data_IF_938548592714
#
_entry.id   IF_938548592714
#
_cell.length_a   1.000
_cell.length_b   1.000
_cell.length_c   1.000
_cell.angle_alpha   90.00
_cell.angle_beta   90.00
_cell.angle_gamma   90.00
#
_symmetry.space_group_name_H-M   'P 1'
#
loop_
_entity.id
_entity.type
_entity.pdbx_description
1 polymer ?
#
# COMPACT_ATOMS: atom_id res chain seq x y z
N UNK A 1 7.03 -27.48 14.18
CA UNK A 1 6.27 -27.27 12.78
C UNK A 1 7.65 -27.12 11.62
N UNK A 2 8.02 -27.98 10.81
CA UNK A 2 9.14 -28.28 10.50
C UNK A 2 9.73 -27.49 9.29
N UNK A 3 10.88 -26.93 9.05
CA UNK A 3 11.46 -25.95 8.45
C UNK A 3 11.64 -26.50 6.72
N UNK A 4 10.48 -27.26 6.52
CA UNK A 4 10.28 -27.97 5.17
C UNK A 4 8.95 -27.04 4.33
N UNK A 5 8.14 -26.40 5.24
CA UNK A 5 7.18 -25.67 4.82
C UNK A 5 6.96 -24.46 5.15
N UNK A 6 8.00 -23.55 5.32
CA UNK A 6 8.34 -22.37 5.82
C UNK A 6 9.20 -21.71 4.50
N UNK A 7 10.26 -22.77 4.16
CA UNK A 7 10.78 -22.16 2.87
C UNK A 7 9.92 -21.95 1.79
N UNK A 8 9.36 -22.84 1.36
CA UNK A 8 8.81 -22.96 -0.17
C UNK A 8 7.42 -21.90 0.67
N UNK A 9 6.68 -21.59 1.31
CA UNK A 9 5.85 -21.05 1.54
C UNK A 9 6.37 -18.78 1.68
N UNK A 10 7.31 -19.19 2.22
CA UNK A 10 8.28 -17.30 2.74
C UNK A 10 8.41 -17.47 1.12
N UNK A 11 9.16 -17.96 0.24
CA UNK A 11 9.75 -18.12 -1.08
C UNK A 11 8.52 -17.68 -1.65
N UNK A 12 7.16 -18.26 -1.80
CA UNK A 12 6.21 -18.17 -2.57
C UNK A 12 5.55 -16.82 -1.99
N UNK A 13 5.63 -16.11 -0.69
CA UNK A 13 5.05 -15.11 -0.02
C UNK A 13 6.03 -13.91 -1.04
N UNK A 14 7.12 -13.72 -0.68
CA UNK A 14 8.30 -13.20 -1.51
C UNK A 14 8.01 -13.13 -3.49
N UNK A 15 7.45 -13.47 -3.81
CA UNK A 15 7.32 -13.56 -5.18
C UNK A 15 5.88 -13.22 -5.35
N UNK A 16 5.28 -13.46 -4.55
CA UNK A 16 3.78 -12.49 -4.32
C UNK A 16 4.41 -11.00 -3.87
N UNK A 17 4.92 -10.89 -3.05
CA UNK A 17 5.39 -9.29 -2.56
C UNK A 17 6.11 -9.29 -3.32
N UNK A 18 6.69 -9.34 -4.05
CA UNK A 18 7.77 -8.91 -5.27
C UNK A 18 6.86 -8.25 -6.19
N UNK A 19 5.44 -9.75 -6.65
CA UNK A 19 4.51 -9.11 -7.64
C UNK A 19 3.74 -8.29 -7.59
N UNK A 20 3.23 -8.26 -6.46
CA UNK A 20 2.05 -7.40 -6.02
C UNK A 20 2.13 -6.26 -4.37
N UNK A 21 2.64 -4.87 -5.12
CA UNK A 21 2.51 -4.32 -6.53
C UNK A 21 3.68 -3.63 -7.45
N UNK A 22 4.31 -4.06 -8.01
CA UNK A 22 4.17 -3.38 -9.32
C UNK A 22 2.58 -3.27 -10.00
N UNK A 23 2.77 -1.89 -10.02
CA UNK A 23 1.20 -1.11 -10.68
C UNK A 23 1.22 -2.15 -11.58
N UNK A 24 0.50 -2.70 -12.55
CA UNK A 24 -0.14 -3.49 -13.46
C UNK A 24 0.56 -3.48 -14.59
N UNK A 25 2.30 -3.47 -14.84
CA UNK A 25 2.77 -2.50 -16.04
C UNK A 25 4.21 -4.03 -15.44
N UNK A 26 4.55 -5.32 -15.10
CA UNK A 26 5.41 -6.02 -14.90
C UNK A 26 4.77 -7.15 -15.62
N UNK A 27 3.90 -7.08 -16.88
CA UNK A 27 3.73 -8.24 -17.48
C UNK A 27 3.99 -8.31 -18.78
N UNK A 28 4.26 -6.99 -19.50
CA UNK A 28 5.15 -6.53 -20.69
C UNK A 28 6.32 -5.79 -20.88
N UNK A 29 7.48 -6.77 -20.25
CA UNK A 29 8.83 -6.15 -20.63
C UNK A 29 9.88 -7.57 -19.92
N UNK A 30 10.45 -8.45 -19.71
CA UNK A 30 11.35 -8.95 -19.46
C UNK A 30 11.94 -9.91 -20.84
N UNK A 31 12.48 -9.11 -21.93
CA UNK A 31 13.80 -9.58 -22.67
C UNK A 31 14.96 -10.03 -21.97
N UNK A 32 15.04 -11.53 -22.25
CA UNK A 32 16.04 -12.22 -20.65
C UNK A 32 17.79 -11.64 -21.41
N UNK A 33 17.99 -10.39 -21.13
CA UNK A 33 19.40 -10.33 -21.33
C UNK A 33 19.90 -8.87 -20.83
N UNK A 34 19.90 -8.87 -19.60
CA UNK A 34 20.35 -7.65 -19.39
C UNK A 34 21.29 -7.75 -17.46
N UNK A 35 22.95 -7.63 -17.49
CA UNK A 35 23.46 -7.85 -16.56
C UNK A 35 23.17 -7.47 -15.61
N UNK A 36 23.83 -8.40 -14.75
CA UNK A 36 24.21 -7.94 -12.99
C UNK A 36 24.73 -6.65 -12.70
N UNK A 37 24.02 -5.52 -11.93
CA UNK A 37 25.09 -4.50 -10.96
C UNK A 37 25.44 -5.30 -10.00
N UNK A 38 26.61 -5.07 -9.79
CA UNK A 38 27.81 -5.64 -8.86
C UNK A 38 27.62 -4.65 -7.47
N UNK A 39 27.34 -4.71 -6.58
CA UNK A 39 27.51 -3.70 -5.09
C UNK A 39 28.64 -4.33 -4.42
N UNK A 40 29.38 -3.31 -4.11
CA UNK A 40 30.53 -3.17 -3.77
C UNK A 40 30.53 -3.31 -2.13
N UNK A 41 30.44 -4.04 -1.38
CA UNK A 41 30.47 -4.55 0.30
C UNK A 41 31.47 -4.84 0.93
N UNK A 42 32.68 -3.29 1.29
CA UNK A 42 33.25 -3.28 2.25
C UNK A 42 33.31 -2.11 2.60
N UNK A 43 33.11 -1.96 4.14
CA UNK A 43 33.76 -2.21 5.42
C UNK A 43 32.61 -1.32 6.48
N UNK A 44 32.83 -2.33 7.70
CA UNK A 44 31.68 -2.27 8.83
C UNK A 44 32.49 -1.83 10.25
N UNK A 45 32.42 -0.42 10.71
CA UNK A 45 33.15 0.01 11.59
C UNK A 45 32.24 1.51 12.45
N UNK A 46 31.34 1.21 13.64
CA UNK A 46 31.75 1.47 14.80
C UNK A 46 31.62 2.93 15.54
N UNK A 47 30.66 3.63 16.03
CA UNK A 47 30.94 3.85 17.50
C UNK A 47 29.26 4.05 17.96
N UNK A 48 29.32 3.68 19.06
CA UNK A 48 28.09 3.65 20.36
C UNK A 48 29.02 4.70 21.67
N UNK A 49 28.11 5.26 22.10
CA UNK A 49 28.43 5.73 23.87
C UNK A 49 28.45 7.27 23.71
N UNK A 50 27.35 8.37 23.91
CA UNK A 50 27.66 9.23 24.84
C UNK A 50 26.30 9.25 25.99
N UNK A 51 26.52 8.35 27.03
CA UNK A 51 26.14 8.75 28.35
C UNK A 51 25.54 10.30 28.65
N UNK A 52 24.66 11.01 28.82
CA UNK A 52 23.96 12.30 29.12
C UNK A 52 24.02 12.10 30.30
N UNK A 53 24.28 13.29 31.05
CA UNK A 53 23.83 13.07 33.10
C UNK A 53 22.59 12.92 33.57
N UNK A 54 22.04 12.54 34.40
CA UNK A 54 21.27 12.09 34.96
C UNK A 54 21.22 13.45 35.89
N UNK A 55 20.03 14.59 35.91
CA UNK A 55 20.08 15.58 37.51
C UNK A 55 19.42 15.55 38.42
N UNK A 56 19.51 15.68 39.87
CA UNK A 56 19.66 15.47 40.30
C UNK A 56 17.92 15.28 41.26
N UNK A 57 17.07 14.31 42.20
CA UNK A 57 15.91 14.46 42.08
C UNK A 57 15.43 15.40 43.04
N UNK A 58 14.61 16.25 43.01
CA UNK A 58 13.83 17.65 43.63
C UNK A 58 12.91 16.66 44.60
N UNK A 59 13.30 17.41 46.04
CA UNK A 59 12.11 16.91 47.30
C UNK A 59 10.99 16.73 47.06
N UNK A 60 9.70 15.62 48.13
CA UNK A 60 8.77 15.54 47.83
C UNK A 60 7.76 16.43 48.40
N UNK A 61 7.02 17.47 47.08
CA UNK A 61 5.56 17.89 47.75
C UNK A 61 4.48 17.31 47.97
N UNK A 62 3.60 17.56 49.29
CA UNK A 62 2.57 16.33 49.65
C UNK A 62 1.06 16.97 49.06
N UNK A 63 1.00 15.71 48.11
CA UNK A 63 -0.45 15.31 47.98
C UNK A 63 -0.37 14.40 46.42
N UNK A 64 -2.06 13.46 46.59
CA UNK A 64 -2.14 12.89 45.83
C UNK A 64 -1.77 13.15 44.19
N UNK A 65 -0.27 12.22 43.84
CA UNK A 65 -0.30 13.11 42.35
C UNK A 65 -1.29 12.41 41.02
N UNK A 66 -1.39 13.79 40.61
CA UNK A 66 -2.14 12.59 39.23
C UNK A 66 -1.44 12.19 38.08
N UNK A 67 -2.48 11.24 37.93
CA UNK A 67 -1.64 10.37 37.00
C UNK A 67 -1.42 11.32 35.72
N UNK A 68 0.43 11.01 35.40
CA UNK A 68 1.21 12.01 34.28
C UNK A 68 0.07 11.41 33.57
N UNK A 69 -0.24 12.02 32.55
CA UNK A 69 -0.63 12.11 31.33
C UNK A 69 0.33 11.59 30.57
N UNK A 70 0.44 10.18 29.59
CA UNK A 70 1.19 9.82 28.96
C UNK A 70 2.09 10.50 28.19
N UNK A 71 3.27 10.08 28.10
CA UNK A 71 4.04 11.54 27.56
C UNK A 71 4.23 11.19 26.19
N UNK A 72 3.47 11.64 25.45
CA UNK A 72 3.70 11.25 23.62
C UNK A 72 4.96 11.74 23.30
N UNK A 73 5.97 10.99 23.53
CA UNK A 73 7.42 11.24 23.03
C UNK A 73 6.77 11.63 21.21
N UNK A 74 7.26 12.89 21.17
CA UNK A 74 6.68 13.78 20.13
C UNK A 74 8.07 12.97 19.56
N UNK A 75 7.79 12.49 17.87
CA UNK A 75 9.37 11.55 17.19
C UNK A 75 10.12 12.62 17.28
N UNK A 76 11.87 11.95 18.09
CA UNK A 76 12.82 12.85 17.73
C UNK A 76 13.58 12.82 16.74
N UNK A 77 13.03 13.89 15.73
CA UNK A 77 13.60 14.36 14.14
C UNK A 77 13.31 14.88 13.85
N UNK A 78 14.13 15.48 12.77
CA UNK A 78 14.30 17.24 12.23
C UNK A 78 13.09 17.19 11.18
N UNK A 79 12.46 18.47 11.44
CA UNK A 79 11.18 18.70 10.37
C UNK A 79 12.15 19.43 9.20
N UNK A 80 11.98 19.23 8.14
CA UNK A 80 12.58 19.24 6.63
C UNK A 80 11.54 20.03 6.01
N UNK A 81 12.05 21.43 4.96
CA UNK A 81 11.09 22.07 3.98
C UNK A 81 11.02 20.57 3.15
N UNK A 82 9.86 21.36 2.42
CA UNK A 82 9.49 20.48 1.29
C UNK A 82 10.54 20.06 -0.08
N UNK A 83 11.42 20.97 -0.74
CA UNK A 83 11.82 21.28 -1.58
C UNK A 83 13.09 20.36 -0.61
N UNK A 84 14.03 20.29 0.53
CA UNK A 84 14.81 19.11 0.69
C UNK A 84 14.33 17.64 0.85
N UNK A 85 13.09 16.93 1.15
CA UNK A 85 12.68 16.44 0.85
C UNK A 85 12.32 15.82 -0.50
N UNK A 86 11.95 16.37 -0.94
CA UNK A 86 11.58 16.55 -2.78
C UNK A 86 12.83 16.10 -3.68
N UNK A 87 14.24 16.54 -2.97
CA UNK A 87 15.78 16.34 -3.79
C UNK A 87 15.86 15.59 -2.74
N UNK A 88 16.09 14.74 -1.82
CA UNK A 88 16.20 13.57 -1.58
C UNK A 88 15.97 12.47 -2.19
N UNK A 89 14.75 12.61 -2.77
CA UNK A 89 13.77 11.90 -3.25
C UNK A 89 13.86 11.77 -4.78
N UNK A 90 14.43 13.07 -5.78
CA UNK A 90 14.10 13.20 -6.84
C UNK A 90 14.26 12.39 -8.18
N UNK A 91 15.68 11.01 -7.47
CA UNK A 91 15.80 10.09 -8.60
C UNK A 91 14.77 8.81 -8.73
N UNK A 92 14.17 8.67 -7.72
CA UNK A 92 13.11 7.56 -7.73
C UNK A 92 11.94 8.39 -8.47
N UNK A 93 11.54 9.86 -7.63
CA UNK A 93 10.33 10.23 -8.27
C UNK A 93 10.38 10.57 -9.58
N UNK A 94 11.79 11.07 -10.36
CA UNK A 94 11.81 11.09 -12.01
C UNK A 94 11.68 9.64 -12.29
N UNK A 95 12.34 8.67 -11.72
CA UNK A 95 12.02 7.21 -12.68
C UNK A 95 10.31 6.78 -12.39
N UNK A 96 9.64 7.45 -11.44
CA UNK A 96 8.37 6.86 -11.09
C UNK A 96 7.63 7.79 -12.28
N UNK A 97 8.00 8.84 -12.46
CA UNK A 97 7.60 9.79 -13.89
C UNK A 97 7.76 8.97 -15.20
N UNK A 98 9.00 8.73 -15.25
CA UNK A 98 9.10 8.27 -16.87
C UNK A 98 8.72 6.94 -16.79
N UNK A 99 8.38 6.07 -15.98
CA UNK A 99 7.30 4.66 -15.75
C UNK A 99 5.87 5.29 -16.37
N UNK A 100 5.26 5.80 -15.43
CA UNK A 100 3.61 6.88 -15.84
C UNK A 100 3.74 6.88 -17.07
N UNK A 101 4.54 7.93 -17.52
CA UNK A 101 4.83 8.24 -18.77
C UNK A 101 4.63 7.30 -20.03
N UNK A 102 5.78 6.23 -19.97
CA UNK A 102 5.92 5.14 -21.15
C UNK A 102 5.10 4.34 -20.43
N UNK A 103 4.21 3.91 -19.81
CA UNK A 103 3.00 2.85 -19.76
C UNK A 103 1.83 3.48 -20.48
N UNK A 104 1.28 4.66 -19.80
CA UNK A 104 0.02 5.70 -20.38
C UNK A 104 0.69 5.56 -21.89
N UNK A 105 1.70 5.96 -22.82
CA UNK A 105 1.99 6.00 -23.83
C UNK A 105 2.02 5.16 -24.67
N UNK A 106 2.38 3.99 -24.23
CA UNK A 106 1.94 2.62 -24.84
C UNK A 106 0.41 2.05 -24.44
N UNK A 107 -0.65 2.66 -23.65
CA UNK A 107 -1.91 2.23 -23.32
C UNK A 107 -2.37 3.37 -24.15
N UNK A 108 -2.17 4.42 -24.33
CA UNK A 108 -2.75 5.29 -25.59
C UNK A 108 -2.51 5.26 -27.18
N UNK A 109 -1.45 4.69 -27.10
CA UNK A 109 -0.89 4.05 -28.49
C UNK A 109 -1.93 2.86 -29.06
N UNK A 110 -2.20 1.65 -28.21
CA UNK A 110 -2.90 1.19 -28.07
C UNK A 110 -4.20 1.13 -28.25
N UNK A 111 -4.87 1.57 -27.83
CA UNK A 111 -6.46 2.02 -27.46
C UNK A 111 -6.72 3.31 -28.57
N UNK A 112 -5.97 3.73 -28.80
CA UNK A 112 -5.77 4.96 -29.79
C UNK A 112 -6.30 6.18 -28.91
N UNK A 113 -5.55 7.37 -29.02
CA UNK A 113 -6.04 8.60 -28.24
C UNK A 113 -7.19 9.28 -29.08
N UNK A 114 -7.69 10.19 -27.65
CA UNK A 114 -8.83 11.21 -28.27
C UNK A 114 -8.11 12.43 -27.76
N UNK A 115 -8.82 13.79 -28.35
CA UNK A 115 -8.25 14.54 -27.41
C UNK A 115 -8.65 14.83 -26.18
N UNK A 116 -8.07 16.01 -25.45
CA UNK A 116 -8.23 15.82 -23.57
C UNK A 116 -10.23 15.91 -23.69
N UNK A 117 -10.49 15.02 -22.59
CA UNK A 117 -12.08 14.61 -22.75
C UNK A 117 -12.26 14.34 -20.87
N UNK A 118 -13.12 15.00 -19.93
CA UNK A 118 -13.33 14.76 -18.77
C UNK A 118 -14.43 13.47 -19.18
N UNK A 119 -14.63 12.94 -18.36
CA UNK A 119 -15.77 11.54 -18.08
C UNK A 119 -16.13 11.67 -16.78
N UNK A 120 -17.31 10.96 -16.60
CA UNK A 120 -17.96 11.09 -15.36
C UNK A 120 -18.15 9.57 -15.67
N UNK A 121 -17.46 8.59 -14.94
CA UNK A 121 -16.97 7.39 -14.52
C UNK A 121 -18.32 7.32 -13.15
N UNK A 122 -19.07 7.91 -12.74
CA UNK A 122 -19.76 7.44 -11.89
C UNK A 122 -18.95 7.28 -10.48
N UNK A 123 -19.72 6.46 -9.03
CA UNK A 123 -19.10 5.97 -8.05
C UNK A 123 -19.24 4.36 -7.88
N UNK A 124 -19.99 3.69 -7.06
CA UNK A 124 -19.89 2.80 -6.83
C UNK A 124 -21.70 2.23 -7.38
N UNK A 125 -21.87 2.87 -8.29
CA UNK A 125 -23.30 2.52 -9.11
C UNK A 125 -23.41 1.14 -9.46
N UNK A 126 -24.73 0.62 -9.83
CA UNK A 126 -24.80 -0.23 -10.59
C UNK A 126 -24.39 -0.35 -11.90
N UNK A 127 -24.60 0.75 -12.29
CA UNK A 127 -24.74 1.81 -14.14
C UNK A 127 -23.20 1.74 -14.46
N UNK A 128 -22.40 1.80 -13.42
CA UNK A 128 -20.91 2.25 -13.53
C UNK A 128 -20.38 1.45 -13.83
N UNK A 129 -19.26 0.97 -15.01
CA UNK A 129 -18.86 0.01 -16.07
C UNK A 129 -18.11 -0.91 -15.23
N UNK A 130 -17.58 -0.38 -13.76
CA UNK A 130 -16.41 -1.18 -12.68
C UNK A 130 -16.84 -1.58 -11.76
N UNK A 131 -18.44 -0.62 -11.62
CA UNK A 131 -18.98 -1.25 -10.21
C UNK A 131 -18.40 -0.37 -9.19
N UNK A 132 -17.05 0.37 -8.98
CA UNK A 132 -16.37 1.07 -8.34
C UNK A 132 -15.54 0.67 -7.85
N UNK A 133 -14.71 -0.63 -8.69
CA UNK A 133 -13.60 -1.27 -8.24
C UNK A 133 -12.93 -0.26 -8.97
N UNK A 134 -12.53 0.19 -9.95
CA UNK A 134 -11.64 1.41 -10.19
C UNK A 134 -11.05 2.18 -9.45
N UNK A 135 -12.24 2.63 -8.20
CA UNK A 135 -12.10 4.57 -7.57
C UNK A 135 -11.45 3.41 -6.34
N UNK A 136 -11.80 2.18 -6.00
CA UNK A 136 -10.73 1.24 -5.21
C UNK A 136 -9.47 1.16 -5.06
N UNK A 137 -9.05 1.10 -6.83
CA UNK A 137 -7.77 1.37 -7.44
C UNK A 137 -7.17 2.26 -6.88
N UNK A 138 -7.64 3.76 -7.21
CA UNK A 138 -7.34 4.49 -7.36
C UNK A 138 -7.21 5.09 -5.68
N UNK A 139 -7.94 5.05 -5.09
CA UNK A 139 -7.53 4.99 -3.67
C UNK A 139 -6.63 4.42 -2.74
N UNK A 140 -6.15 2.87 -3.39
CA UNK A 140 -5.31 2.14 -2.52
C UNK A 140 -4.13 2.03 -3.54
N UNK A 141 -3.91 2.07 -5.15
CA UNK A 141 -2.60 2.51 -5.30
C UNK A 141 -1.78 3.98 -4.97
N UNK A 142 -2.79 5.07 -4.21
CA UNK A 142 -2.54 6.58 -3.74
C UNK A 142 -2.13 5.58 -2.32
N UNK A 143 -2.70 5.04 -1.54
CA UNK A 143 -2.28 5.45 -0.35
C UNK A 143 -1.55 4.45 -0.28
N UNK A 144 -0.93 3.10 -1.32
CA UNK A 144 0.55 2.40 -1.29
C UNK A 144 1.82 3.29 -1.67
N UNK A 145 1.18 3.94 -3.02
CA UNK A 145 2.36 5.34 -3.24
C UNK A 145 3.05 6.21 -2.24
N UNK A 146 2.12 6.69 -1.82
CA UNK A 146 2.26 7.75 -0.14
C UNK A 146 3.31 6.96 0.95
N UNK A 147 2.62 5.63 0.88
CA UNK A 147 3.42 5.24 2.58
C UNK A 147 4.97 4.83 2.04
N UNK A 148 5.07 4.59 0.64
CA UNK A 148 6.25 4.48 -0.09
C UNK A 148 7.09 5.76 -0.26
N UNK A 149 6.50 6.79 -0.72
CA UNK A 149 7.32 8.02 -0.91
C UNK A 149 7.65 8.33 1.01
N UNK A 150 6.92 8.41 1.63
CA UNK A 150 6.84 9.26 3.29
C UNK A 150 8.11 7.97 4.08
N UNK A 151 8.14 6.92 3.50
CA UNK A 151 8.97 5.54 3.94
C UNK A 151 10.08 6.24 2.97
N UNK A 152 10.63 6.07 2.10
CA UNK A 152 12.04 6.69 1.44
C UNK A 152 11.95 7.89 2.00
N UNK A 153 11.36 8.96 2.23
CA UNK A 153 12.08 10.50 2.57
C UNK A 153 12.41 10.15 3.82
N UNK A 154 11.82 9.88 4.96
CA UNK A 154 12.31 9.20 6.47
C UNK A 154 13.31 8.74 6.32
N UNK A 155 14.27 7.56 5.50
CA UNK A 155 14.99 6.63 5.59
C UNK A 155 16.18 7.85 4.93
N UNK A 156 15.94 8.13 4.33
CA UNK A 156 16.82 9.09 3.41
C UNK A 156 17.43 10.84 4.20
N UNK A 157 16.26 10.78 5.34
CA UNK A 157 16.10 12.16 5.54
C UNK A 157 16.29 12.49 7.18
N UNK A 158 15.42 11.49 7.97
CA UNK A 158 14.83 11.18 9.40
C UNK A 158 13.59 12.57 9.46
N UNK A 159 12.89 13.01 8.62
CA UNK A 159 12.24 13.66 8.11
C UNK A 159 10.72 13.43 9.35
N UNK A 160 10.09 14.37 9.95
CA UNK A 160 8.95 13.57 10.68
C UNK A 160 7.92 14.19 9.96
N UNK A 161 8.16 15.21 9.28
CA UNK A 161 7.19 15.97 8.51
C UNK A 161 7.15 15.08 7.45
N UNK A 162 7.16 13.85 7.10
CA UNK A 162 7.56 13.66 5.70
C UNK A 162 6.34 13.25 5.14
N UNK A 163 5.00 12.75 5.67
CA UNK A 163 4.08 12.51 5.42
C UNK A 163 2.96 13.58 4.31
N UNK A 164 3.28 14.33 4.65
CA UNK A 164 2.26 15.71 3.70
C UNK A 164 2.91 15.90 2.37
N UNK A 165 4.46 15.88 2.50
CA UNK A 165 5.17 15.98 0.79
C UNK A 165 4.71 14.59 0.10
N UNK A 166 4.72 13.86 0.98
CA UNK A 166 4.97 12.24 0.25
C UNK A 166 2.75 12.26 -0.26
N UNK A 167 2.09 12.68 0.33
CA UNK A 167 0.80 12.35 -0.15
C UNK A 167 0.44 13.76 -1.04
N UNK A 168 1.57 14.63 -1.11
CA UNK A 168 1.24 15.86 -2.24
C UNK A 168 1.78 15.75 -3.43
N UNK A 169 3.25 14.41 -3.35
CA UNK A 169 3.86 13.69 -4.17
C UNK A 169 3.29 12.76 -4.93
N UNK A 170 2.22 12.06 -4.26
CA UNK A 170 1.52 10.86 -4.71
C UNK A 170 0.58 11.58 -5.09
N UNK A 171 -0.25 12.50 -4.60
CA UNK A 171 -1.72 13.19 -5.79
C UNK A 171 -1.32 13.42 -7.27
N UNK A 172 0.19 14.49 -7.02
CA UNK A 172 1.07 14.63 -8.13
C UNK A 172 1.18 13.36 -9.53
N UNK A 173 1.61 12.62 -9.26
CA UNK A 173 1.77 11.60 -9.90
C UNK A 173 0.35 10.86 -9.99
N UNK A 174 -0.59 10.89 -9.38
CA UNK A 174 -1.60 10.20 -9.74
C UNK A 174 -2.60 11.18 -10.70
N UNK A 175 -2.52 12.30 -10.33
CA UNK A 175 -3.45 13.48 -11.73
C UNK A 175 -2.49 13.46 -12.90
N UNK A 176 -0.98 13.38 -12.50
CA UNK A 176 -0.19 12.96 -14.04
C UNK A 176 -0.65 12.07 -14.76
N UNK A 177 -0.81 10.80 -14.13
CA UNK A 177 -1.79 9.59 -14.83
C UNK A 177 -3.10 10.07 -15.14
N UNK A 178 -3.92 10.47 -14.57
CA UNK A 178 -5.24 11.03 -15.01
C UNK A 178 -5.40 12.24 -16.26
N UNK A 179 -4.38 12.45 -16.11
CA UNK A 179 -4.36 14.20 -17.52
C UNK A 179 -3.88 13.01 -18.75
N UNK A 180 -3.28 11.58 -18.56
CA UNK A 180 -3.18 10.75 -19.86
C UNK A 180 -4.30 10.16 -20.06
N UNK A 181 -5.09 9.70 -18.71
CA UNK A 181 -6.41 8.72 -19.39
C UNK A 181 -7.51 10.37 -19.86
N UNK A 182 -7.55 11.31 -20.16
CA UNK A 182 -8.12 12.15 -20.58
C UNK A 182 -7.90 12.27 -22.07
N UNK A 183 -6.73 11.65 -22.51
CA UNK A 183 -6.56 11.23 -23.92
C UNK A 183 -6.72 9.81 -24.21
N UNK A 184 -7.47 9.09 -23.31
CA UNK A 184 -7.45 7.63 -23.80
C UNK A 184 -9.08 7.66 -25.02
N UNK A 185 -9.49 6.66 -25.41
CA UNK A 185 -10.67 6.45 -26.22
C UNK A 185 -11.76 5.72 -25.01
N UNK A 186 -11.09 4.85 -23.85
CA UNK A 186 -12.00 4.26 -23.23
C UNK A 186 -12.29 4.51 -21.89
N UNK A 187 -11.54 5.83 -21.53
CA UNK A 187 -11.40 6.44 -20.10
C UNK A 187 -11.03 8.24 -20.55
N UNK A 188 -11.61 8.82 -19.79
CA UNK A 188 -11.23 10.29 -19.51
C UNK A 188 -10.63 10.95 -17.96
N UNK A 189 -10.47 12.08 -18.03
CA UNK A 189 -10.12 12.63 -16.74
C UNK A 189 -11.48 12.88 -15.86
N UNK A 190 -11.59 12.35 -14.79
CA UNK A 190 -12.45 11.82 -14.07
C UNK A 190 -11.78 12.28 -12.77
N UNK A 191 -12.71 13.50 -12.53
CA UNK A 191 -13.28 13.85 -10.46
C UNK A 191 -13.49 13.10 -9.41
N UNK A 192 -14.14 11.77 -9.82
CA UNK A 192 -14.23 11.17 -9.03
C UNK A 192 -12.73 9.72 -8.66
N UNK A 193 -11.74 9.75 -9.74
CA UNK A 193 -10.79 9.09 -9.83
C UNK A 193 -9.72 10.06 -8.48
N UNK A 194 -9.51 11.63 -8.78
CA UNK A 194 -8.94 12.53 -7.94
C UNK A 194 -9.68 12.35 -6.66
N UNK A 195 -11.05 12.20 -6.84
CA UNK A 195 -11.52 12.34 -5.21
C UNK A 195 -10.87 11.10 -4.56
N UNK A 196 -11.20 10.06 -5.03
CA UNK A 196 -10.34 8.39 -4.63
C UNK A 196 -8.93 8.35 -4.47
N UNK A 197 -8.13 9.03 -5.11
CA UNK A 197 -6.65 9.66 -5.03
C UNK A 197 -6.41 9.82 -3.80
N UNK A 198 -7.37 11.50 -3.69
CA UNK A 198 -7.04 12.04 -2.47
C UNK A 198 -7.73 10.91 -1.20
N UNK A 199 -8.39 10.17 -1.32
CA UNK A 199 -9.08 9.23 -0.12
C UNK A 199 -8.05 8.61 0.42
N UNK A 200 -7.29 8.11 -0.66
CA UNK A 200 -5.84 7.21 -0.44
C UNK A 200 -4.58 7.45 0.50
N UNK A 201 -4.27 9.00 -0.42
CA UNK A 201 -3.71 9.72 0.13
C UNK A 201 -3.76 10.11 1.61
N UNK A 202 -5.10 10.75 1.52
CA UNK A 202 -5.58 10.74 3.20
C UNK A 202 -5.92 9.66 4.37
N UNK A 203 -5.84 8.57 3.67
CA UNK A 203 -5.73 7.37 4.74
C UNK A 203 -4.33 6.91 4.97
N UNK A 204 -3.67 7.30 3.99
CA UNK A 204 -1.85 6.99 4.54
C UNK A 204 -1.90 7.93 5.34
N UNK A 205 -2.02 9.63 5.45
CA UNK A 205 -1.26 10.32 6.31
C UNK A 205 -2.29 10.13 7.68
N UNK A 206 -3.30 9.42 7.38
CA UNK A 206 -4.14 9.24 9.07
C UNK A 206 -3.13 7.95 9.77
N UNK A 207 -3.25 7.19 8.95
CA UNK A 207 -2.56 5.79 9.26
C UNK A 207 -0.73 6.11 10.06
N UNK A 208 -0.71 6.98 9.25
CA UNK A 208 0.98 6.85 9.95
C UNK A 208 0.92 8.20 11.09
N UNK A 209 0.37 9.14 10.95
CA UNK A 209 -0.22 10.03 11.83
C UNK A 209 -0.68 9.92 13.00
N UNK A 210 -1.78 8.95 13.09
CA UNK A 210 -1.79 8.50 14.67
C UNK A 210 -1.20 7.43 14.99
N UNK A 211 -0.29 7.72 16.48
CA UNK A 211 0.34 6.38 16.84
C UNK A 211 -0.18 5.54 17.12
N UNK A 212 0.41 4.36 16.69
CA UNK A 212 -0.01 3.14 16.71
C UNK A 212 -1.35 2.14 15.72
N UNK A 213 -1.47 3.28 14.80
CA UNK A 213 -2.94 2.85 13.54
C UNK A 213 -2.22 2.50 13.00
N UNK A 214 -1.10 2.59 12.49
CA UNK A 214 -0.42 1.54 11.63
C UNK A 214 0.11 0.04 11.73
N UNK A 215 -0.35 0.33 13.15
CA UNK A 215 0.14 -1.43 14.00
C UNK A 215 -1.21 -2.58 13.86
N UNK A 216 -2.67 -1.17 13.39
CA UNK A 216 -3.79 -1.54 14.03
C UNK A 216 -4.31 -1.65 12.34
N UNK A 217 -4.53 -0.93 11.52
CA UNK A 217 -5.26 -1.04 10.17
C UNK A 217 -4.20 -1.03 9.17
N UNK A 218 -4.94 -1.70 8.36
CA UNK A 218 -4.18 -1.78 6.92
C UNK A 218 -5.55 -1.64 5.58
N UNK A 219 -4.99 -1.35 4.44
CA UNK A 219 -5.51 -1.13 3.76
C UNK A 219 -5.26 -2.10 2.68
N UNK A 220 -5.82 -3.39 2.31
CA UNK A 220 -5.41 -4.52 1.84
C UNK A 220 -5.54 -4.81 -0.07
N UNK A 221 -5.34 -4.76 -0.90
CA UNK A 221 -5.41 -5.42 -1.73
C UNK A 221 -5.58 -7.06 -1.81
N UNK A 222 -6.77 -7.92 -2.18
CA UNK A 222 -6.88 -9.33 -2.36
C UNK A 222 -7.02 -9.89 -3.83
N UNK A 223 -5.97 -10.35 -3.92
CA UNK A 223 -5.86 -10.80 -5.66
C UNK A 223 -6.05 -12.20 -5.58
N UNK A 224 -7.44 -12.21 -6.34
CA UNK A 224 -7.77 -13.88 -6.26
C UNK A 224 -7.35 -14.49 -7.70
N UNK A 225 -6.42 -15.77 -7.74
CA UNK A 225 -6.01 -16.63 -8.77
C UNK A 225 -7.23 -17.12 -9.70
N UNK A 226 -7.14 -16.72 -11.13
CA UNK A 226 -7.80 -17.18 -12.01
C UNK A 226 -7.13 -18.12 -12.81
N UNK A 227 -7.63 -18.76 -14.26
CA UNK A 227 -6.34 -19.47 -14.78
C UNK A 227 -5.56 -18.88 -15.99
N UNK A 228 -5.43 -18.00 -15.66
CA UNK A 228 -4.12 -16.61 -15.67
C UNK A 228 -3.71 -16.93 -15.05
N UNK A 229 -3.62 -17.05 -13.67
CA UNK A 229 -2.99 -16.90 -12.15
C UNK A 229 -2.99 -15.39 -12.26
N UNK A 230 -2.80 -14.25 -13.24
CA UNK A 230 -2.76 -12.60 -12.95
C UNK A 230 -3.39 -11.78 -14.48
N UNK A 231 -4.14 -11.05 -14.31
CA UNK A 231 -4.83 -10.35 -15.84
C UNK A 231 -4.50 -9.22 -15.79
N UNK A 232 -3.37 -8.69 -16.51
CA UNK A 232 -3.10 -7.28 -16.30
C UNK A 232 -3.73 -5.99 -16.71
N UNK A 233 -4.43 -6.13 -17.25
CA UNK A 233 -5.53 -5.06 -18.01
C UNK A 233 -7.31 -5.30 -18.33
N UNK A 234 -7.84 -4.34 -18.49
CA UNK A 234 -9.25 -4.33 -18.62
C UNK A 234 -10.30 -4.77 -17.75
N UNK A 235 -11.49 -5.07 -17.64
CA UNK A 235 -12.34 -5.73 -16.66
C UNK A 235 -12.15 -6.88 -15.90
N UNK A 236 -11.43 -7.70 -16.43
CA UNK A 236 -10.91 -8.89 -15.59
C UNK A 236 -10.24 -8.88 -14.72
N UNK A 237 -9.33 -7.69 -15.05
CA UNK A 237 -8.04 -7.85 -13.66
C UNK A 237 -8.94 -7.07 -12.96
N UNK A 238 -9.75 -5.74 -12.49
CA UNK A 238 -10.68 -5.51 -11.39
C UNK A 238 -11.23 -6.46 -10.89
N UNK A 239 -12.12 -8.01 -11.53
CA UNK A 239 -12.99 -8.83 -11.22
C UNK A 239 -12.17 -9.86 -10.49
N UNK A 240 -10.72 -9.93 -10.49
CA UNK A 240 -10.23 -10.76 -9.67
C UNK A 240 -9.59 -9.99 -8.12
N UNK A 241 -9.72 -8.61 -8.25
CA UNK A 241 -8.98 -7.88 -6.81
C UNK A 241 -10.79 -7.39 -6.16
N UNK A 242 -10.10 -7.76 -4.66
CA UNK A 242 -11.19 -7.44 -4.10
C UNK A 242 -9.83 -6.38 -3.10
N UNK A 243 -10.78 -5.42 -2.58
CA UNK A 243 -10.24 -4.34 -1.51
C UNK A 243 -10.79 -4.71 -0.40
N UNK A 244 -9.75 -4.69 0.97
CA UNK A 244 -10.22 -4.56 2.45
C UNK A 244 -9.41 -3.70 2.91
N UNK A 245 -10.36 -3.42 4.27
CA UNK A 245 -9.40 -2.98 5.66
C UNK A 245 -9.74 -4.31 6.39
N UNK A 246 -8.13 -4.57 7.11
CA UNK A 246 -7.52 -5.24 7.85
C UNK A 246 -7.45 -4.80 8.73
N UNK A 247 -8.25 -5.24 10.35
CA UNK A 247 -8.13 -4.66 12.14
C UNK A 247 -7.51 -5.39 12.17
N UNK A 248 -6.01 -5.67 12.79
CA UNK A 248 -4.88 -6.58 13.24
C UNK A 248 -5.25 -6.31 14.85
N UNK A 249 -5.57 -7.39 15.13
CA UNK A 249 -6.16 -7.80 17.09
C UNK A 249 -4.99 -7.25 17.67
N UNK A 250 -3.38 -7.64 16.92
CA UNK A 250 -2.21 -7.40 17.59
C UNK A 250 -1.73 -6.16 17.75
N UNK A 251 -2.61 -4.99 16.96
CA UNK A 251 -2.11 -3.63 17.31
C UNK A 251 -2.40 -3.14 18.65
N UNK A 252 -3.28 -4.01 19.38
CA UNK A 252 -3.82 -3.66 20.59
C UNK A 252 -3.00 -4.37 22.06
N UNK A 253 -2.68 -3.24 23.08
CA UNK A 253 -2.10 -3.66 23.97
C UNK A 253 -2.58 -5.04 24.45
N UNK A 254 -3.85 -4.84 25.19
CA UNK A 254 -4.52 -5.72 25.63
C UNK A 254 -4.80 -7.21 25.04
N UNK A 255 -4.70 -7.57 23.85
CA UNK A 255 -4.18 -8.57 22.52
C UNK A 255 -3.35 -9.04 21.94
N UNK A 256 -2.14 -7.83 22.19
CA UNK A 256 -1.13 -8.39 21.51
C UNK A 256 -0.17 -9.67 22.43
N UNK A 257 -0.57 -9.40 23.73
CA UNK A 257 0.21 -11.33 24.34
C UNK A 257 -0.50 -12.20 24.04
N UNK A 258 -2.13 -12.40 23.40
CA UNK A 258 -3.23 -13.12 23.65
C UNK A 258 -2.88 -14.02 22.45
N UNK A 259 -3.40 -15.32 21.90
CA UNK A 259 -3.76 -16.27 21.13
C UNK A 259 -4.23 -15.38 20.04
N UNK A 260 -5.61 -14.22 20.12
CA UNK A 260 -6.05 -13.09 19.48
C UNK A 260 -5.26 -12.09 18.60
N UNK A 261 -3.69 -12.10 18.75
CA UNK A 261 -2.56 -11.64 17.86
C UNK A 261 -2.66 -12.22 15.97
N UNK A 262 -2.84 -13.09 16.56
CA UNK A 262 -3.11 -14.13 14.90
C UNK A 262 -4.50 -13.68 13.98
N UNK A 263 -5.27 -12.95 14.68
CA UNK A 263 -6.73 -12.55 14.34
C UNK A 263 -6.68 -11.49 13.77
N UNK A 264 -6.90 -11.40 12.10
CA UNK A 264 -7.76 -10.14 12.44
C UNK A 264 -9.16 -9.97 11.70
N UNK A 265 -9.69 -8.81 11.82
CA UNK A 265 -10.83 -8.27 11.37
C UNK A 265 -11.24 -7.99 9.84
N UNK A 266 -11.88 -8.32 9.20
CA UNK A 266 -12.02 -7.68 7.77
C UNK A 266 -13.42 -6.99 7.58
N UNK A 267 -13.00 -5.75 6.75
CA UNK A 267 -14.43 -5.26 5.66
C UNK A 267 -13.59 -4.67 4.49
N UNK A 268 -14.54 -5.15 3.57
CA UNK A 268 -14.54 -5.03 2.10
C UNK A 268 -15.02 -4.62 0.99
N UNK A 269 -14.88 -4.74 -0.11
CA UNK A 269 -15.67 -4.61 -1.12
C UNK A 269 -15.02 -5.46 -2.73
N UNK A 270 -15.71 -6.40 -3.63
CA UNK A 270 -15.36 -7.30 -4.82
C UNK A 270 -16.98 -6.15 -5.62
N UNK A 271 -16.48 -6.72 -6.33
CA UNK A 271 -17.49 -6.88 -7.99
C UNK A 271 -17.41 -8.13 -8.40
N UNK A 272 -18.84 -8.02 -9.37
CA UNK A 272 -18.99 -9.75 -9.89
C UNK A 272 -19.72 -9.00 -11.58
N UNK A 273 -19.92 -9.91 -12.52
CA UNK A 273 -21.18 -9.75 -12.93
C UNK A 273 -21.11 -8.53 -14.44
N UNK A 274 -19.31 -7.72 -14.51
CA UNK A 274 -19.07 -6.83 -15.29
C UNK A 274 -18.28 -6.99 -16.17
N UNK A 275 -17.71 -8.73 -16.27
CA UNK A 275 -16.64 -8.44 -17.27
C UNK A 275 -17.81 -9.01 -18.80
N UNK A 276 -17.17 -8.63 -20.46
CA UNK A 276 -17.78 -8.69 -21.18
C UNK A 276 -18.21 -10.53 -21.09
N UNK A 277 -17.72 -11.32 -20.85
CA UNK A 277 -17.44 -13.02 -20.80
C UNK A 277 -18.77 -13.10 -20.00
N UNK A 278 -18.99 -12.25 -18.76
CA UNK A 278 -20.01 -12.30 -17.80
C UNK A 278 -21.09 -11.99 -18.06
N UNK A 279 -21.30 -10.42 -18.75
CA UNK A 279 -22.30 -10.13 -19.87
C UNK A 279 -22.90 -10.74 -20.79
N UNK A 280 -22.15 -11.22 -21.93
CA UNK A 280 -22.62 -12.73 -22.47
C UNK A 280 -23.02 -14.00 -22.06
N UNK A 281 -23.06 -13.95 -21.16
CA UNK A 281 -23.94 -15.58 -20.07
C UNK A 281 -25.10 -15.06 -19.49
N UNK A 282 -25.27 -13.23 -19.73
CA UNK A 282 -26.39 -12.71 -18.75
C UNK A 282 -26.43 -12.50 -16.93
N UNK A 283 -24.71 -12.65 -16.62
CA UNK A 283 -24.40 -12.66 -15.33
C UNK A 283 -24.80 -11.40 -14.80
N UNK A 284 -25.68 -11.63 -13.34
CA UNK A 284 -25.94 -10.27 -12.89
C UNK A 284 -24.68 -9.75 -12.57
N UNK A 285 -25.00 -7.94 -13.27
CA UNK A 285 -23.96 -7.10 -12.05
C UNK A 285 -24.11 -6.92 -10.53
N UNK A 286 -23.54 -7.17 -9.48
CA UNK A 286 -23.37 -7.45 -8.12
C UNK A 286 -22.05 -6.60 -7.91
N UNK A 287 -22.43 -5.88 -6.77
CA UNK A 287 -21.72 -4.97 -5.93
C UNK A 287 -22.00 -5.53 -4.68
N UNK A 288 -20.42 -6.22 -3.73
CA UNK A 288 -20.17 -6.95 -2.89
C UNK A 288 -19.32 -6.61 -1.83
N UNK A 289 -20.09 -5.66 -1.27
CA UNK A 289 -19.62 -5.38 0.54
C UNK A 289 -18.98 -6.74 1.21
N UNK A 290 -18.58 -6.85 1.67
CA UNK A 290 -18.17 -8.48 2.35
C UNK A 290 -17.42 -7.81 3.85
N UNK A 291 -17.69 -8.74 5.00
CA UNK A 291 -17.08 -8.80 6.11
C UNK A 291 -16.41 -10.18 6.31
N UNK A 292 -15.02 -10.02 7.34
CA UNK A 292 -14.52 -11.57 7.35
C UNK A 292 -13.42 -11.74 8.64
N UNK A 293 -12.98 -12.75 8.59
CA UNK A 293 -11.89 -12.93 9.81
C UNK A 293 -10.83 -13.53 8.91
N UNK A 294 -9.51 -13.00 9.41
CA UNK A 294 -8.17 -13.34 8.29
C UNK A 294 -6.98 -14.14 9.76
N UNK A 295 -6.25 -14.78 8.92
CA UNK A 295 -4.99 -14.68 9.63
C UNK A 295 -4.00 -13.66 9.93
N UNK A 296 -3.11 -13.29 10.85
CA UNK A 296 -2.44 -12.10 10.57
C UNK A 296 -0.75 -12.40 10.60
N UNK A 297 -0.45 -12.79 9.44
CA UNK A 297 0.59 -13.57 8.57
C UNK A 297 1.80 -12.64 8.87
N UNK A 298 1.55 -11.69 9.29
CA UNK A 298 2.67 -10.74 10.00
C UNK A 298 3.39 -11.39 11.53
N UNK A 299 2.11 -11.51 12.33
CA UNK A 299 2.23 -12.26 13.60
C UNK A 299 2.80 -13.73 13.48
N UNK A 300 2.17 -14.17 12.49
CA UNK A 300 2.53 -15.82 12.14
C UNK A 300 4.12 -15.97 12.08
N UNK A 301 4.29 -15.33 11.30
CA UNK A 301 5.89 -15.74 10.28
C UNK A 301 6.84 -14.40 10.95
N UNK A 302 6.58 -13.23 11.55
CA UNK A 302 7.60 -12.33 11.64
C UNK A 302 7.83 -11.52 13.06
N UNK A 303 6.66 -12.18 13.73
CA UNK A 303 6.74 -12.16 15.78
C UNK A 303 7.96 -11.30 16.24
N UNK A 304 9.04 -12.19 16.33
CA UNK A 304 10.27 -11.63 16.42
C UNK A 304 11.28 -10.68 15.74
N UNK A 305 10.37 -10.22 14.90
CA UNK A 305 11.31 -9.51 13.80
C UNK A 305 11.54 -10.10 12.70
N UNK A 306 11.29 -9.61 11.34
CA UNK A 306 11.88 -10.29 9.81
C UNK A 306 13.37 -10.24 9.89
N UNK A 307 13.89 -11.02 9.28
CA UNK A 307 15.24 -11.78 9.11
C UNK A 307 15.79 -11.18 7.98
N UNK A 308 17.50 -10.57 7.77
CA UNK A 308 17.49 -10.74 6.23
C UNK A 308 16.26 -9.29 5.72
N UNK A 309 17.07 -8.58 3.96
CA UNK A 309 16.04 -7.91 3.51
C UNK A 309 14.75 -8.68 2.68
N UNK A 310 14.87 -10.00 2.23
CA UNK A 310 13.63 -10.72 2.10
C UNK A 310 12.28 -10.47 2.80
N UNK A 311 12.93 -11.35 4.49
CA UNK A 311 11.94 -10.84 5.21
C UNK A 311 11.10 -9.86 5.69
N UNK A 312 11.97 -9.15 5.87
CA UNK A 312 11.54 -7.19 5.70
C UNK A 312 10.48 -6.83 4.62
N UNK A 313 11.01 -6.83 3.42
CA UNK A 313 9.95 -6.92 2.18
C UNK A 313 8.63 -7.78 2.09
N UNK A 314 8.84 -8.73 2.71
CA UNK A 314 7.88 -9.91 2.92
C UNK A 314 6.98 -9.25 3.97
N UNK A 315 7.40 -8.38 5.22
CA UNK A 315 6.61 -8.27 5.87
C UNK A 315 5.96 -6.98 5.57
N UNK A 316 6.62 -5.99 4.75
CA UNK A 316 6.37 -4.79 4.45
C UNK A 316 4.97 -5.18 3.29
N UNK A 317 5.24 -6.02 2.41
CA UNK A 317 4.04 -6.09 1.47
C UNK A 317 2.81 -6.92 2.08
N UNK A 318 2.97 -7.38 3.02
CA UNK A 318 1.61 -7.92 3.77
C UNK A 318 1.11 -7.07 4.21
N UNK A 319 1.75 -5.68 4.54
CA UNK A 319 0.57 -4.73 4.69
C UNK A 319 -0.21 -3.86 3.70
N UNK A 320 -0.09 -4.26 2.90
CA UNK A 320 -0.64 -3.61 1.10
C UNK A 320 -1.48 -5.27 0.87
N UNK A 321 -1.00 -6.45 0.85
CA UNK A 321 -1.48 -7.38 -0.03
C UNK A 321 -1.50 -8.53 0.79
N UNK A 322 -3.25 -9.04 0.95
CA UNK A 322 -3.88 -9.97 1.76
C UNK A 322 -3.50 -11.35 0.82
N UNK A 323 -2.90 -12.20 1.34
CA UNK A 323 -2.63 -13.44 0.60
C UNK A 323 -3.74 -14.00 0.51
N UNK A 324 -4.25 -14.85 -0.73
CA UNK A 324 -5.55 -15.20 -1.07
C UNK A 324 -5.28 -17.30 -0.11
N UNK A 325 -6.68 -16.64 0.22
CA UNK A 325 -6.98 -18.06 1.44
C UNK A 325 -6.66 -18.55 2.55
N UNK A 326 -5.95 -17.31 3.34
CA UNK A 326 -5.82 -17.21 4.59
C UNK A 326 -6.66 -16.12 5.48
N UNK A 327 -7.86 -16.17 4.91
CA UNK A 327 -9.10 -15.10 5.63
C UNK A 327 -10.01 -16.05 4.55
N UNK A 328 -11.44 -15.80 5.73
CA UNK A 328 -12.93 -16.13 5.05
C UNK A 328 -13.55 -14.54 5.25
N UNK A 329 -14.27 -14.53 3.88
CA UNK A 329 -15.25 -13.23 3.51
C UNK A 329 -16.54 -13.63 3.22
N UNK A 330 -17.25 -12.80 3.73
CA UNK A 330 -19.30 -13.54 3.84
C UNK A 330 -19.63 -12.09 3.11
N UNK A 331 -20.51 -12.45 1.80
CA UNK A 331 -21.13 -11.73 1.16
C UNK A 331 -22.55 -11.41 0.48
#
# INVERSE_FOLDING_TARGET
MTDRLAKPLIRAIAVIACAAPAVPALADAVDESASAIDFDLSDPHKDWLALAEQPAPAEPGYGPSLPAAPVTEEPSGQRLPFGRQVGAIKWELGAALVWVTGTNIAKVSREGGRRFHFQDEGWFGKDTINLGMDKLTHAWNTYWITDMIEARIRRKTGATNAGLTAASLSMGVMLYAELWDAHKKSSGFSFQDIAMNASGAGFSLLRNAVPGLDRKLDFRLLLIPNKDIYTPSGTRHYRQMRYLFALKLAGFEGLEDSPLRFVELHAGYRATGFTAKEEARGDPRRRRPFIGIGLNLNELFFHERPSGWAGRAASEALQYVQVPYTAYHAD
#
